data_IF_585526881018
#
_entry.id   IF_585526881018
#
_cell.length_a   1.000
_cell.length_b   1.000
_cell.length_c   1.000
_cell.angle_alpha   90.00
_cell.angle_beta   90.00
_cell.angle_gamma   90.00
#
_symmetry.space_group_name_H-M   'P 1'
#
loop_
_entity.id
_entity.type
_entity.pdbx_description
1 polymer ?
#
# COMPACT_ATOMS: atom_id res chain seq x y z
N UNK A 1 0.92 -0.19 -4.49
CA UNK A 1 1.46 -1.49 -5.40
C UNK A 1 2.11 -0.72 -6.32
N UNK A 2 2.19 -1.72 -7.52
CA UNK A 2 2.97 -1.86 -8.92
C UNK A 2 1.58 -1.57 -9.75
N UNK A 3 1.70 -0.63 -10.67
CA UNK A 3 0.37 -0.90 -11.79
C UNK A 3 0.57 -1.80 -13.09
N UNK A 4 -0.59 -1.80 -13.30
CA UNK A 4 -0.79 -3.01 -14.86
C UNK A 4 -0.15 -2.75 -15.41
N UNK A 5 0.57 -3.94 -16.01
CA UNK A 5 1.21 -4.18 -17.65
C UNK A 5 -0.27 -4.17 -18.74
N UNK A 6 0.08 -4.74 -20.06
CA UNK A 6 -0.31 -4.64 -21.10
C UNK A 6 -1.12 -6.04 -21.02
N UNK A 7 -0.99 -6.48 -19.76
CA UNK A 7 -1.77 -7.83 -19.94
C UNK A 7 -2.89 -7.88 -18.89
N UNK A 8 -2.69 -6.86 -18.12
CA UNK A 8 -3.41 -6.89 -17.14
C UNK A 8 -2.98 -7.05 -15.74
N UNK A 9 -1.82 -7.42 -15.60
CA UNK A 9 -1.35 -7.86 -14.39
C UNK A 9 -0.42 -7.02 -13.99
N UNK A 10 -0.59 -6.79 -12.45
CA UNK A 10 0.62 -6.46 -11.65
C UNK A 10 2.04 -6.64 -12.23
N UNK A 11 2.89 -5.95 -12.73
CA UNK A 11 4.59 -6.12 -13.01
C UNK A 11 5.79 -6.33 -12.07
N UNK A 12 4.75 -6.29 -10.64
CA UNK A 12 5.89 -6.71 -9.13
C UNK A 12 5.18 -7.83 -8.98
N UNK A 13 5.85 -9.18 -8.88
CA UNK A 13 5.35 -10.56 -8.24
C UNK A 13 5.02 -10.61 -6.98
N UNK A 14 5.39 -9.70 -6.30
CA UNK A 14 4.99 -9.71 -4.18
C UNK A 14 3.98 -8.65 -4.72
N UNK A 15 3.43 -7.82 -5.55
CA UNK A 15 2.41 -7.56 -5.94
C UNK A 15 1.27 -7.52 -6.01
N UNK A 16 1.59 -9.11 -7.26
CA UNK A 16 0.84 -9.33 -7.41
C UNK A 16 -0.03 -10.88 -6.10
N UNK A 17 0.81 -11.50 -5.42
CA UNK A 17 0.43 -11.95 -4.26
C UNK A 17 0.07 -11.08 -3.38
N UNK A 18 -0.18 -10.21 -3.01
CA UNK A 18 -0.43 -8.76 -2.13
C UNK A 18 -2.15 -9.22 -3.00
N UNK A 19 -2.44 -8.71 -3.87
CA UNK A 19 -3.86 -9.13 -4.48
C UNK A 19 -4.48 -9.97 -4.66
N UNK A 20 -3.47 -11.95 -4.35
CA UNK A 20 -4.55 -12.47 -3.99
C UNK A 20 -5.23 -12.79 -2.61
N UNK A 21 -3.97 -11.71 -1.71
CA UNK A 21 -4.35 -12.02 -0.12
C UNK A 21 -5.26 -11.18 -0.19
N UNK A 22 -5.30 -9.98 -0.44
CA UNK A 22 -6.52 -8.81 -0.27
C UNK A 22 -7.72 -9.47 -0.94
N UNK A 23 -7.95 -10.23 -2.15
CA UNK A 23 -9.14 -11.11 -2.32
C UNK A 23 -10.18 -11.86 -1.63
N UNK A 24 -8.62 -12.88 -0.66
CA UNK A 24 -9.10 -13.29 0.46
C UNK A 24 -9.50 -12.24 1.88
N UNK A 25 -8.64 -11.47 2.31
CA UNK A 25 -9.33 -10.75 3.30
C UNK A 25 -10.46 -9.71 3.38
N UNK A 26 -10.72 -9.12 2.02
CA UNK A 26 -11.35 -8.00 2.03
C UNK A 26 -12.72 -8.20 1.88
N UNK A 27 -13.53 -9.93 2.02
CA UNK A 27 -14.54 -9.80 1.49
C UNK A 27 -15.23 -10.38 3.12
N UNK A 28 -14.12 -10.41 4.26
CA UNK A 28 -13.76 -10.98 5.55
C UNK A 28 -13.93 -9.93 6.53
N UNK A 29 -13.37 -8.66 5.96
CA UNK A 29 -13.61 -7.22 6.74
C UNK A 29 -14.94 -7.02 7.30
N UNK A 30 -15.11 -5.98 8.64
CA UNK A 30 -16.33 -5.36 8.42
C UNK A 30 -16.50 -3.97 7.84
N UNK A 31 -15.98 -3.16 7.53
CA UNK A 31 -16.26 -2.13 6.29
C UNK A 31 -14.75 -2.33 5.93
N UNK A 32 -14.54 -1.82 4.22
CA UNK A 32 -13.35 -1.32 3.78
C UNK A 32 -13.31 0.13 3.00
N UNK A 33 -14.76 0.81 4.21
CA UNK A 33 -14.26 2.26 4.42
C UNK A 33 -13.09 3.23 4.61
N UNK A 34 -12.61 4.07 3.97
CA UNK A 34 -11.04 4.42 3.93
C UNK A 34 -9.91 3.49 3.89
N UNK A 35 -10.09 2.36 2.84
CA UNK A 35 -8.87 1.66 1.84
C UNK A 35 -8.70 2.33 0.67
N UNK A 36 -7.59 2.46 0.08
CA UNK A 36 -7.30 3.33 -0.60
C UNK A 36 -6.23 2.29 -1.88
N UNK A 37 -6.15 1.83 -2.73
CA UNK A 37 -5.47 1.28 -3.38
C UNK A 37 -4.90 2.78 -4.38
N UNK A 38 -3.07 2.84 -4.15
CA UNK A 38 -2.42 3.75 -4.52
C UNK A 38 -1.46 2.49 -5.74
N UNK A 39 -1.15 3.13 -6.64
CA UNK A 39 -0.34 2.61 -7.42
C UNK A 39 0.90 3.32 -8.08
N UNK A 40 1.84 2.95 -7.74
CA UNK A 40 3.37 3.94 -7.74
C UNK A 40 4.04 3.73 -9.20
N UNK A 41 3.19 3.47 -10.35
CA UNK A 41 3.66 3.70 -11.65
C UNK A 41 3.94 2.22 -12.27
N UNK A 42 4.85 2.52 -13.71
CA UNK A 42 5.36 1.47 -13.91
C UNK A 42 6.85 1.27 -13.30
N UNK A 43 7.88 -0.16 -13.99
CA UNK A 43 8.92 0.07 -13.77
C UNK A 43 10.03 0.62 -13.30
N UNK A 44 10.28 1.38 -14.37
CA UNK A 44 10.71 2.72 -14.80
C UNK A 44 10.40 3.88 -13.45
N UNK A 45 9.10 3.95 -13.57
CA UNK A 45 8.72 5.15 -12.67
C UNK A 45 8.99 4.84 -11.41
N UNK A 46 9.09 3.44 -10.94
CA UNK A 46 9.37 3.23 -9.54
C UNK A 46 10.46 3.34 -9.25
N UNK A 47 11.61 3.08 -10.12
CA UNK A 47 13.01 2.95 -9.78
C UNK A 47 13.74 4.29 -9.76
N UNK A 48 12.92 5.47 -9.89
CA UNK A 48 13.19 6.90 -10.44
C UNK A 48 13.34 6.83 -8.72
N UNK A 49 14.70 7.75 -8.26
CA UNK A 49 14.85 8.12 -7.07
C UNK A 49 13.88 9.00 -6.91
N UNK A 50 13.48 10.00 -7.75
CA UNK A 50 12.12 11.16 -7.78
C UNK A 50 10.95 10.87 -7.92
N UNK A 51 10.37 9.68 -8.22
CA UNK A 51 9.41 8.89 -7.67
C UNK A 51 8.49 9.68 -6.54
N UNK A 52 7.27 10.48 -6.51
CA UNK A 52 6.28 11.10 -5.31
C UNK A 52 6.25 10.33 -3.95
N UNK A 53 6.15 8.66 -4.66
CA UNK A 53 5.80 7.95 -2.91
C UNK A 53 7.00 7.23 -2.83
N UNK A 54 8.12 7.77 -3.47
CA UNK A 54 9.53 7.65 -2.42
C UNK A 54 10.31 8.76 -1.55
N UNK A 55 9.21 10.18 -2.21
CA UNK A 55 9.69 11.15 -1.33
C UNK A 55 8.75 11.04 0.43
N UNK A 56 9.31 12.44 0.88
CA UNK A 56 8.17 12.89 2.00
C UNK A 56 6.85 13.12 1.17
N UNK A 57 6.08 12.79 2.32
CA UNK A 57 5.47 12.44 3.12
C UNK A 57 5.59 10.71 3.33
N UNK A 58 5.37 10.16 2.20
CA UNK A 58 5.08 8.42 2.05
C UNK A 58 6.16 7.67 2.48
N UNK A 59 7.46 8.09 1.93
CA UNK A 59 8.94 7.53 2.02
C UNK A 59 8.74 6.09 1.64
N UNK A 60 7.77 5.83 1.02
CA UNK A 60 7.79 4.02 0.90
C UNK A 60 8.88 3.21 0.10
N UNK A 61 9.74 2.96 0.58
CA UNK A 61 11.15 2.30 -0.31
C UNK A 61 11.06 1.16 -0.87
N UNK A 62 10.08 0.36 -0.84
CA UNK A 62 9.24 -0.80 -0.96
C UNK A 62 8.16 -1.24 -1.45
N UNK A 63 8.10 -2.08 -2.07
CA UNK A 63 5.88 -2.50 -2.41
C UNK A 63 6.00 -4.13 -2.66
N UNK A 64 4.96 -4.44 -2.51
CA UNK A 64 3.87 -3.99 -1.90
C UNK A 64 4.15 -3.58 -0.65
N UNK A 65 2.85 -2.58 -0.17
CA UNK A 65 3.58 -1.63 1.30
C UNK A 65 1.96 -1.28 1.09
N UNK A 66 1.21 -1.58 3.03
CA UNK A 66 0.07 -1.44 3.63
C UNK A 66 1.00 0.07 4.32
N UNK A 67 -0.38 0.99 4.49
CA UNK A 67 0.45 2.44 5.22
C UNK A 67 -1.07 2.68 6.33
N UNK A 68 -1.31 3.05 7.37
CA UNK A 68 -2.64 3.41 7.56
C UNK A 68 -1.92 4.62 8.28
N UNK A 69 -2.90 5.78 7.44
CA UNK A 69 -2.93 7.49 7.17
C UNK A 69 -4.34 7.89 8.40
N UNK A 70 -3.16 8.54 9.45
CA UNK A 70 -3.73 8.83 10.79
C UNK A 70 -4.36 10.48 10.20
N UNK A 71 -5.70 10.64 10.05
CA UNK A 71 -6.55 11.65 9.53
C UNK A 71 -6.37 12.60 11.12
N UNK A 72 -5.49 13.75 11.50
CA UNK A 72 -5.66 14.36 12.44
C UNK A 72 -6.18 15.60 11.96
N UNK A 73 -7.66 15.91 12.69
CA UNK A 73 -8.77 16.46 12.21
C UNK A 73 -8.78 18.05 11.96
N UNK A 74 -7.47 18.36 11.30
CA UNK A 74 -7.23 20.55 11.06
C UNK A 74 -7.26 20.35 9.67
N UNK A 75 -6.35 19.12 8.61
CA UNK A 75 -5.94 20.01 7.32
C UNK A 75 -5.39 18.41 7.10
N UNK A 76 -6.49 17.76 5.39
CA UNK A 76 -6.53 16.39 5.01
C UNK A 76 -5.15 16.96 3.87
N UNK A 77 -4.00 18.08 3.82
CA UNK A 77 -2.93 18.53 3.45
C UNK A 77 -1.88 18.35 4.38
N UNK A 78 -2.42 18.31 5.73
CA UNK A 78 -1.27 17.83 6.76
C UNK A 78 -1.41 16.49 7.42
N UNK A 79 -1.83 15.62 6.96
CA UNK A 79 -1.84 14.40 7.79
C UNK A 79 -0.20 13.93 7.51
N UNK A 80 0.30 13.73 8.91
CA UNK A 80 1.66 13.51 9.40
C UNK A 80 1.46 12.08 9.14
N UNK A 81 1.52 11.78 7.92
CA UNK A 81 2.45 10.21 7.07
C UNK A 81 4.00 10.78 7.68
N UNK A 82 4.10 9.95 9.05
CA UNK A 82 5.83 10.13 9.27
C UNK A 82 6.17 9.18 9.45
N UNK A 83 7.89 8.71 9.12
CA UNK A 83 8.25 7.55 9.07
C UNK A 83 8.02 6.98 9.88
N UNK A 84 7.53 7.22 11.34
CA UNK A 84 6.73 6.02 12.48
C UNK A 84 5.18 6.01 11.91
N UNK A 85 4.56 5.88 10.90
CA UNK A 85 3.52 5.60 10.25
C UNK A 85 3.52 3.84 10.25
N UNK A 86 2.43 3.51 10.98
CA UNK A 86 2.24 1.58 10.77
C UNK A 86 1.90 1.58 9.62
N UNK A 87 2.95 0.10 8.96
CA UNK A 87 2.80 0.05 8.11
C UNK A 87 3.69 -1.31 7.78
N UNK A 88 2.80 -2.42 6.75
CA UNK A 88 3.46 -3.74 6.51
C UNK A 88 4.15 -3.40 5.24
N UNK A 89 5.04 -4.40 5.11
CA UNK A 89 6.01 -4.22 3.75
C UNK A 89 6.49 -5.06 3.77
N UNK A 90 6.07 -5.53 1.74
CA UNK A 90 6.74 -6.77 1.34
C UNK A 90 6.03 -8.18 1.98
N UNK A 91 6.45 -9.01 2.21
CA UNK A 91 6.04 -10.52 2.56
C UNK A 91 5.06 -10.54 4.28
N UNK A 92 5.28 -8.59 4.73
CA UNK A 92 4.59 -8.61 6.09
C UNK A 92 3.05 -8.64 5.44
N UNK A 93 3.04 -7.60 4.28
CA UNK A 93 2.12 -7.35 3.41
C UNK A 93 1.26 -8.64 3.17
N UNK A 94 1.93 -9.55 2.27
CA UNK A 94 1.58 -10.42 1.80
C UNK A 94 0.81 -11.32 2.66
N UNK A 95 1.35 -11.72 3.60
CA UNK A 95 0.45 -12.69 4.58
C UNK A 95 -0.71 -12.15 5.38
N UNK A 96 -1.71 -12.87 4.78
CA UNK A 96 -3.31 -13.16 5.10
C UNK A 96 -3.34 -12.79 6.53
N UNK A 97 -2.85 -13.31 7.91
CA UNK A 97 -2.96 -13.25 9.22
C UNK A 97 -2.47 -11.38 9.50
N UNK A 98 -1.50 -11.49 8.99
CA UNK A 98 -0.71 -10.02 9.45
C UNK A 98 -1.63 -8.99 8.91
N UNK A 99 -2.01 -9.30 7.59
CA UNK A 99 -2.95 -8.38 6.75
C UNK A 99 -4.10 -7.83 7.20
N UNK A 100 -4.92 -8.88 7.34
CA UNK A 100 -6.15 -8.70 8.08
C UNK A 100 -5.75 -8.31 9.22
N UNK A 101 -5.27 -8.32 10.65
CA UNK A 101 -4.51 -7.61 11.50
C UNK A 101 -4.58 -6.56 11.22
N UNK A 102 -3.91 -6.06 10.63
CA UNK A 102 -3.40 -4.67 10.12
C UNK A 102 -4.84 -4.09 9.50
N UNK A 103 -5.51 -4.39 9.12
CA UNK A 103 -6.93 -4.03 8.32
C UNK A 103 -8.25 -3.27 9.33
N UNK A 104 -8.34 -4.73 10.79
CA UNK A 104 -8.97 -4.43 11.56
C UNK A 104 -8.67 -3.86 12.96
N UNK A 105 -7.16 -3.35 12.68
CA UNK A 105 -7.09 -2.31 14.16
C UNK A 105 -6.91 -0.77 13.85
#
# INVERSE_FOLDING_TARGET
>A
MSSRDSNGQMWCPDCQQMEASLVEVLPTLKSTDGLIYVYVGQPNEWKSPSNVFRQAPWSVERIPTVMQVSSNSQSLLDDRITQQSPRLVEAEAINITRLKEFLES
#
